data_IF_303624202740
#
_entry.id   IF_303624202740
#
_cell.length_a   1.000
_cell.length_b   1.000
_cell.length_c   1.000
_cell.angle_alpha   90.00
_cell.angle_beta   90.00
_cell.angle_gamma   90.00
#
_symmetry.space_group_name_H-M   'P 1'
#
loop_
_entity.id
_entity.type
_entity.pdbx_description
1 polymer ?
#
# COMPACT_ATOMS: atom_id res chain seq x y z
N UNK A 1 10.42 -2.19 -7.64
CA UNK A 1 10.18 -3.58 -7.52
C UNK A 1 8.62 -3.57 -6.32
N UNK A 2 7.20 -2.62 -6.16
CA UNK A 2 7.10 -3.08 -4.62
C UNK A 2 6.75 -4.54 -4.52
N UNK A 3 6.51 -4.78 -3.58
CA UNK A 3 6.37 -6.36 -3.16
C UNK A 3 5.57 -6.26 -2.21
N UNK A 4 4.07 -6.83 -2.54
CA UNK A 4 3.07 -7.16 -1.66
C UNK A 4 2.68 -8.65 -1.91
N UNK A 5 2.74 -9.08 -0.19
CA UNK A 5 2.64 -10.45 0.01
C UNK A 5 1.22 -10.95 -0.73
N UNK A 6 0.77 -12.27 -0.85
CA UNK A 6 -0.29 -12.66 -1.35
C UNK A 6 -1.52 -12.87 -0.53
N UNK A 7 -1.58 -12.58 0.77
CA UNK A 7 -2.30 -13.15 1.69
C UNK A 7 -2.89 -10.99 2.33
N UNK A 8 -2.08 -9.83 1.87
CA UNK A 8 -2.27 -8.18 1.83
C UNK A 8 -2.81 -8.21 0.46
N UNK A 9 -2.37 -9.00 -0.89
CA UNK A 9 -2.46 -9.00 -1.94
C UNK A 9 -3.99 -8.73 -2.57
N UNK A 10 -4.96 -9.49 -1.74
CA UNK A 10 -6.50 -9.50 -1.75
C UNK A 10 -7.29 -8.05 -1.29
N UNK A 11 -6.56 -7.19 -0.44
CA UNK A 11 -7.06 -6.22 0.56
C UNK A 11 -6.29 -5.37 -0.27
N UNK A 12 -5.38 -5.29 -0.97
CA UNK A 12 -4.57 -4.30 -1.84
C UNK A 12 -5.45 -4.11 -3.41
N UNK A 13 -5.64 -5.04 -3.53
CA UNK A 13 -6.50 -5.06 -5.12
C UNK A 13 -7.96 -4.47 -4.61
N UNK A 14 -8.52 -4.94 -3.51
CA UNK A 14 -9.82 -4.14 -3.04
C UNK A 14 -9.67 -2.16 -2.55
N UNK A 15 -8.35 -1.86 -2.67
CA UNK A 15 -8.02 -0.47 -2.24
C UNK A 15 -8.29 0.34 -3.87
N UNK A 16 -8.73 1.43 -3.85
CA UNK A 16 -9.05 2.54 -4.80
C UNK A 16 -7.13 2.37 -6.04
N UNK A 17 -7.45 2.70 -7.34
CA UNK A 17 -6.79 2.85 -7.75
C UNK A 17 -5.55 3.64 -7.85
N UNK A 18 -6.19 4.87 -7.41
CA UNK A 18 -5.05 6.32 -7.00
C UNK A 18 -3.99 5.14 -5.82
N UNK A 19 -4.60 4.94 -4.65
CA UNK A 19 -3.67 4.13 -3.45
C UNK A 19 -2.94 3.52 -3.86
N UNK A 20 -3.08 2.65 -5.21
CA UNK A 20 -2.47 1.40 -5.15
C UNK A 20 -1.66 2.20 -6.75
N UNK A 21 -1.66 3.37 -7.19
CA UNK A 21 -0.86 3.89 -7.98
C UNK A 21 0.57 4.66 -7.22
N UNK A 22 -0.09 5.33 -6.10
CA UNK A 22 1.02 6.18 -4.87
C UNK A 22 1.67 4.82 -4.49
N UNK A 23 0.87 3.79 -3.63
CA UNK A 23 2.00 2.42 -3.17
C UNK A 23 3.17 1.73 -4.46
N UNK A 24 2.44 2.03 -5.61
CA UNK A 24 3.61 1.21 -6.31
C UNK A 24 4.90 2.26 -6.68
N UNK A 25 4.36 3.37 -6.84
CA UNK A 25 5.42 4.76 -7.05
C UNK A 25 6.07 4.87 -5.99
N UNK A 26 5.94 4.25 -4.72
CA UNK A 26 6.59 4.73 -4.04
C UNK A 26 7.80 3.04 -3.71
N UNK A 27 7.46 2.32 -4.06
CA UNK A 27 8.40 1.32 -4.05
C UNK A 27 8.27 0.41 -2.97
N UNK A 28 7.09 0.39 -2.38
CA UNK A 28 7.33 -0.09 -1.19
C UNK A 28 7.04 -2.20 -0.83
N UNK A 29 7.90 -2.30 0.49
CA UNK A 29 7.25 -3.73 0.51
C UNK A 29 6.42 -4.42 1.62
N UNK A 30 5.13 -4.76 0.85
CA UNK A 30 4.00 -4.87 2.43
C UNK A 30 3.96 -6.59 2.73
N UNK A 31 4.35 -6.94 3.40
CA UNK A 31 4.95 -8.09 4.19
C UNK A 31 3.27 -8.76 4.46
N UNK A 32 2.90 -7.60 5.29
CA UNK A 32 1.86 -7.79 6.57
C UNK A 32 1.56 -6.57 6.61
N UNK A 33 -0.13 -6.99 7.15
CA UNK A 33 -0.94 -5.79 7.26
C UNK A 33 -0.47 -4.91 7.62
N UNK A 34 -0.13 -4.83 8.89
CA UNK A 34 0.53 -3.58 9.29
C UNK A 34 1.76 -2.29 8.33
N UNK A 35 2.09 -3.38 7.70
CA UNK A 35 2.73 -2.67 6.90
C UNK A 35 1.95 -1.58 5.43
N UNK A 36 1.10 -2.06 5.26
CA UNK A 36 0.46 -1.75 4.40
C UNK A 36 -0.35 -0.65 5.16
N UNK A 37 -0.87 -0.79 6.48
CA UNK A 37 -1.65 -0.01 6.91
C UNK A 37 -0.62 1.61 7.60
N UNK A 38 0.51 1.27 7.69
CA UNK A 38 1.28 2.72 7.94
C UNK A 38 1.79 3.12 6.94
N UNK A 39 1.92 2.14 5.64
CA UNK A 39 1.81 2.72 3.88
C UNK A 39 0.64 4.03 3.52
N UNK A 40 -0.44 3.37 3.81
CA UNK A 40 -1.86 4.01 4.18
C UNK A 40 -1.65 5.39 4.94
N UNK A 41 -1.35 5.55 6.14
CA UNK A 41 -1.16 6.15 7.28
C UNK A 41 -0.29 7.69 6.47
N UNK A 42 0.58 6.97 5.88
CA UNK A 42 1.81 7.75 5.26
C UNK A 42 1.22 8.36 4.20
N UNK A 43 0.96 8.04 3.74
CA UNK A 43 0.13 8.34 2.23
C UNK A 43 -1.25 9.61 2.08
N UNK A 44 -1.83 9.51 3.49
CA UNK A 44 -3.01 10.30 4.03
C UNK A 44 -2.09 11.29 4.82
N UNK A 45 -1.47 11.28 5.82
CA UNK A 45 -0.92 12.13 6.34
C UNK A 45 0.68 13.50 5.28
N UNK A 46 0.70 12.83 4.50
CA UNK A 46 1.49 13.50 3.02
C UNK A 46 0.39 14.56 2.78
N UNK A 47 -0.91 14.18 2.36
CA UNK A 47 -1.87 14.92 1.05
C UNK A 47 -2.46 16.15 2.46
N UNK A 48 -2.84 15.99 3.92
CA UNK A 48 -2.78 16.65 4.63
C UNK A 48 -1.69 17.84 4.79
#
# INVERSE_FOLDING_TARGET
>A
MSYIAPEIRKKFESLSVNLKNTILERNVRIQNIHDLIKVLEDIVAEDE
#
